data_IF_552717827055
#
_entry.id   IF_552717827055
#
_cell.length_a   1.000
_cell.length_b   1.000
_cell.length_c   1.000
_cell.angle_alpha   90.00
_cell.angle_beta   90.00
_cell.angle_gamma   90.00
#
_symmetry.space_group_name_H-M   'P 1'
#
loop_
_entity.id
_entity.type
_entity.pdbx_description
1 polymer ?
#
# COMPACT_ATOMS: atom_id res chain seq x y z
N UNK A 1 15.64 14.32 -0.99
CA UNK A 1 15.79 13.13 -1.47
C UNK A 1 14.12 12.24 -1.11
N UNK A 2 12.86 12.23 -2.06
CA UNK A 2 12.19 11.35 -1.58
C UNK A 2 11.88 10.12 -2.08
N UNK A 3 11.02 8.88 -1.22
CA UNK A 3 11.32 7.06 -1.54
C UNK A 3 9.88 7.41 -1.63
N UNK A 4 9.61 6.50 -3.02
CA UNK A 4 8.36 6.31 -3.35
C UNK A 4 8.34 4.93 -2.47
N UNK A 5 7.07 3.96 -2.20
CA UNK A 5 6.79 3.15 -1.53
C UNK A 5 5.64 3.01 -2.36
N UNK A 6 5.65 1.41 -2.88
CA UNK A 6 3.90 0.98 -3.55
C UNK A 6 3.97 -0.29 -2.59
N UNK A 7 2.39 -0.67 -2.65
CA UNK A 7 2.30 -1.61 -1.35
C UNK A 7 0.65 -2.09 -1.85
N UNK A 8 0.28 -3.22 -2.51
CA UNK A 8 -0.73 -3.94 -2.68
C UNK A 8 -0.85 -4.31 -1.38
N UNK A 9 -2.13 -4.42 -0.82
CA UNK A 9 -2.72 -5.11 0.26
C UNK A 9 -4.29 -5.14 -0.06
N UNK A 10 -4.68 -6.53 0.76
CA UNK A 10 -6.56 -6.76 0.69
C UNK A 10 -7.43 -5.38 1.24
N UNK A 11 -8.53 -5.42 0.81
CA UNK A 11 -8.80 -3.80 0.89
C UNK A 11 -9.68 -3.97 2.32
N UNK A 12 -9.99 -5.23 3.13
CA UNK A 12 -9.93 -4.98 4.79
C UNK A 12 -8.84 -4.97 5.51
N UNK A 13 -7.70 -4.41 4.91
CA UNK A 13 -6.66 -3.97 5.25
C UNK A 13 -5.73 -2.81 5.01
N UNK A 14 -6.44 -1.86 4.27
CA UNK A 14 -6.21 -0.70 3.56
C UNK A 14 -6.13 0.15 4.53
N UNK A 15 -6.92 0.93 5.62
CA UNK A 15 -6.89 1.54 6.61
C UNK A 15 -6.22 1.32 7.81
N UNK A 16 -5.96 -0.08 8.38
CA UNK A 16 -4.67 -0.69 9.21
C UNK A 16 -3.35 -0.15 8.66
N UNK A 17 -3.02 -0.42 7.37
CA UNK A 17 -1.89 -0.04 6.53
C UNK A 17 -1.72 1.09 6.50
N UNK A 18 -2.65 2.40 6.30
CA UNK A 18 -2.94 3.70 5.80
C UNK A 18 -2.09 4.32 7.30
N UNK A 19 -2.96 3.66 8.88
CA UNK A 19 -2.30 4.03 9.62
C UNK A 19 -1.17 3.75 10.18
N UNK A 20 -0.52 3.17 9.63
CA UNK A 20 0.37 2.49 10.17
C UNK A 20 1.55 3.13 9.40
N UNK A 21 1.95 3.38 8.13
CA UNK A 21 2.76 4.37 7.20
C UNK A 21 2.38 6.09 8.03
N UNK A 22 1.19 6.07 8.26
CA UNK A 22 1.11 7.32 8.59
C UNK A 22 1.81 7.47 9.68
N UNK A 23 2.13 6.71 11.30
CA UNK A 23 2.45 6.81 12.32
C UNK A 23 4.11 6.27 12.19
N UNK A 24 4.71 5.42 11.31
CA UNK A 24 5.78 5.68 10.96
C UNK A 24 7.06 6.86 10.43
N UNK A 25 5.93 7.47 9.46
CA UNK A 25 6.28 8.55 8.55
C UNK A 25 5.90 9.82 9.03
N UNK A 26 5.39 10.40 9.68
CA UNK A 26 4.83 11.42 10.42
C UNK A 26 5.70 12.04 11.34
N UNK A 27 6.89 13.16 10.45
CA UNK A 27 7.55 13.98 12.09
C UNK A 27 7.27 14.92 11.87
N UNK A 28 6.04 15.83 11.68
CA UNK A 28 4.95 16.78 12.08
C UNK A 28 6.06 18.00 11.31
N UNK A 29 6.62 17.79 10.11
CA UNK A 29 7.31 18.89 9.37
C UNK A 29 6.60 18.93 7.86
N UNK A 30 7.15 20.05 7.80
CA UNK A 30 6.61 19.95 6.02
C UNK A 30 7.23 19.35 5.12
N UNK A 31 6.87 18.18 4.02
CA UNK A 31 7.23 17.00 3.52
C UNK A 31 7.65 15.89 3.91
N UNK A 32 6.45 15.43 4.83
CA UNK A 32 6.52 14.42 5.29
C UNK A 32 5.60 13.00 4.68
N UNK A 33 5.20 13.81 3.38
CA UNK A 33 4.57 13.18 1.91
C UNK A 33 3.03 13.30 2.30
N UNK A 34 2.88 12.11 1.06
CA UNK A 34 1.61 12.23 0.54
C UNK A 34 1.27 10.87 0.56
N UNK A 35 0.03 10.32 0.76
CA UNK A 35 -0.34 8.78 0.54
C UNK A 35 -1.70 8.81 -0.57
N UNK A 36 -1.80 8.19 -1.38
CA UNK A 36 -2.52 7.94 -2.63
C UNK A 36 -2.99 6.68 -2.43
N UNK A 37 -4.38 6.24 -2.47
CA UNK A 37 -5.15 4.42 -2.44
C UNK A 37 -5.89 4.85 -3.23
N UNK A 38 -5.55 3.52 -4.46
CA UNK A 38 -5.63 3.74 -5.71
C UNK A 38 -6.39 1.36 -5.81
N UNK A 39 -7.52 1.92 -6.53
CA UNK A 39 -7.80 0.56 -6.39
C UNK A 39 -7.00 -0.39 -7.40
N UNK A 40 -7.03 -1.88 -7.22
CA UNK A 40 -6.86 -2.63 -7.61
C UNK A 40 -7.82 -3.40 -8.63
N UNK A 41 -8.31 -3.32 -9.74
CA UNK A 41 -9.18 -4.03 -10.28
C UNK A 41 -8.96 -5.98 -10.17
N UNK A 42 -7.53 -6.03 -10.53
CA UNK A 42 -6.77 -7.69 -10.99
C UNK A 42 -5.55 -7.57 -9.90
N UNK A 43 -5.11 -8.81 -9.00
CA UNK A 43 -3.79 -9.22 -8.94
C UNK A 43 -3.34 -10.34 -9.43
N UNK A 44 -2.35 -10.56 -9.98
CA UNK A 44 -1.95 -12.00 -10.53
C UNK A 44 -0.03 -12.26 -10.49
N UNK A 45 -0.27 -13.19 -9.84
CA UNK A 45 1.09 -13.69 -9.58
C UNK A 45 1.76 -15.18 -10.46
N UNK A 46 2.49 -14.51 -10.82
CA UNK A 46 3.27 -15.19 -12.03
C UNK A 46 3.84 -16.18 -12.05
N UNK A 47 4.37 -16.41 -10.69
CA UNK A 47 4.93 -18.03 -10.62
C UNK A 47 4.12 -19.36 -10.30
N UNK A 48 2.72 -18.82 -10.06
CA UNK A 48 1.62 -19.79 -9.84
C UNK A 48 0.45 -20.57 -10.33
N UNK A 49 0.35 -18.64 -11.22
CA UNK A 49 -1.32 -18.60 -12.20
C UNK A 49 -2.07 -17.62 -11.04
N UNK A 50 -1.63 -17.78 -9.91
CA UNK A 50 -2.70 -17.43 -8.88
C UNK A 50 -3.74 -16.35 -8.71
N UNK A 51 -4.68 -15.46 -8.73
CA UNK A 51 -5.43 -14.55 -8.74
C UNK A 51 -5.74 -13.72 -7.53
N UNK A 52 -5.52 -12.17 -7.49
CA UNK A 52 -6.75 -11.60 -6.10
C UNK A 52 -5.94 -11.97 -5.07
N UNK A 53 -6.90 -12.72 -4.52
CA UNK A 53 -6.97 -12.93 -2.88
C UNK A 53 -5.45 -13.71 -3.09
N UNK A 54 -5.17 -14.34 -3.34
CA UNK A 54 -4.66 -15.52 -3.52
C UNK A 54 -2.73 -15.08 -3.98
N UNK A 55 -3.03 -14.18 -4.44
CA UNK A 55 -2.09 -13.50 -5.39
C UNK A 55 -1.14 -12.56 -4.53
N UNK A 56 -1.89 -11.72 -3.52
CA UNK A 56 -1.58 -10.65 -2.57
C UNK A 56 -1.03 -11.56 -1.22
#
# INVERSE_FOLDING_TARGET
>A
PKTRIEVAVKDALVDQVVEAIITAAKTGKVGDGKIFITNLERVLRIRTGEADDQAL
#
